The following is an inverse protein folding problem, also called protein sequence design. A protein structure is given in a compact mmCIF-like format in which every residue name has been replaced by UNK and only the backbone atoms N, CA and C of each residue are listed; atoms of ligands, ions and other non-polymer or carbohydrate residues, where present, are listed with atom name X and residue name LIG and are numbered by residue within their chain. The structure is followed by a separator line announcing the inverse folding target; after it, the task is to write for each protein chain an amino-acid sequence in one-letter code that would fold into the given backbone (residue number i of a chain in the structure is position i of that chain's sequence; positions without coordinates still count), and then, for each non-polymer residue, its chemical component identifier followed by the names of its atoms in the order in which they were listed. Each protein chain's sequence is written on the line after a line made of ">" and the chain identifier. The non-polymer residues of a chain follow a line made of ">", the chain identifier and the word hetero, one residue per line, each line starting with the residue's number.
data_IF_549639157521
#
_entry.id   IF_549639157521
#
_cell.length_a   1.000
_cell.length_b   1.000
_cell.length_c   1.000
_cell.angle_alpha   90.00
_cell.angle_beta   90.00
_cell.angle_gamma   90.00
#
_symmetry.space_group_name_H-M   'P 1'
#
loop_
_entity.id
_entity.type
_entity.pdbx_description
1 polymer ?
#
# COMPACT_ATOMS: atom_id res chain seq x y z
N UNK A 1 -4.53 -8.50 6.57
CA UNK A 1 -5.09 -9.85 6.78
C UNK A 1 -3.90 -10.72 6.05
N UNK A 2 -3.66 -11.54 6.54
CA UNK A 2 -2.77 -12.46 6.06
C UNK A 2 -3.15 -13.67 4.80
N UNK A 3 -5.32 -13.42 4.94
CA UNK A 3 -6.09 -14.02 3.92
C UNK A 3 -5.49 -13.73 2.69
N UNK A 4 -4.92 -12.45 2.00
CA UNK A 4 -4.91 -12.05 1.07
C UNK A 4 -3.63 -11.63 0.53
N UNK A 5 -2.49 -12.46 0.35
CA UNK A 5 -0.99 -11.99 -0.14
C UNK A 5 -1.02 -10.99 -1.76
N UNK A 6 -0.68 -9.90 -2.21
CA UNK A 6 -0.61 -9.43 -3.32
C UNK A 6 1.17 -9.41 -3.46
N UNK A 7 1.35 -10.23 -4.12
CA UNK A 7 2.86 -10.05 -5.18
C UNK A 7 3.00 -8.96 -5.65
N UNK A 8 4.05 -8.42 -5.49
CA UNK A 8 4.85 -7.34 -5.92
C UNK A 8 6.27 -7.21 -6.23
N UNK A 9 6.68 -6.54 -7.52
CA UNK A 9 8.02 -6.10 -7.33
C UNK A 9 9.16 -5.23 -6.97
N UNK A 10 9.84 -5.78 -5.86
CA UNK A 10 10.41 -5.29 -5.10
C UNK A 10 12.40 -4.53 -5.56
N UNK A 11 12.26 -3.30 -5.94
CA UNK A 11 13.63 -2.87 -6.76
C UNK A 11 14.30 -3.08 -5.40
N UNK A 12 14.43 -2.77 -4.08
CA UNK A 12 15.07 -3.07 -3.18
C UNK A 12 15.72 -4.17 -3.36
N UNK A 13 14.85 -5.25 -3.05
CA UNK A 13 15.74 -6.88 -3.13
C UNK A 13 15.77 -7.28 -4.20
N UNK A 14 15.61 -6.66 -5.72
CA UNK A 14 15.38 -7.07 -7.08
C UNK A 14 14.77 -8.34 -7.34
N UNK A 15 13.63 -8.63 -6.76
CA UNK A 15 12.88 -9.76 -6.25
C UNK A 15 11.38 -9.39 -6.48
N UNK A 16 10.20 -11.04 -6.57
CA UNK A 16 9.15 -10.77 -5.73
C UNK A 16 9.29 -10.81 -4.46
N UNK A 17 8.34 -10.11 -3.72
CA UNK A 17 7.55 -10.21 -2.81
C UNK A 17 6.60 -9.93 -2.40
N UNK A 18 5.59 -10.30 -1.12
CA UNK A 18 3.94 -10.14 -1.04
C UNK A 18 4.41 -9.18 -0.31
N UNK A 19 2.70 -8.87 -0.59
CA UNK A 19 2.21 -7.29 0.53
C UNK A 19 0.91 -8.27 1.02
N UNK A 20 0.75 -7.71 2.42
CA UNK A 20 -0.18 -7.79 3.15
C UNK A 20 -1.03 -6.72 3.44
N UNK A 21 -2.35 -6.80 3.15
CA UNK A 21 -2.72 -5.40 3.27
C UNK A 21 -3.59 -5.06 4.97
N UNK A 22 -3.56 -4.16 5.50
CA UNK A 22 -3.82 -4.20 6.63
C UNK A 22 -5.43 -4.49 7.18
N UNK A 23 -6.05 -4.24 6.45
CA UNK A 23 -7.75 -4.34 6.26
C UNK A 23 -8.30 -4.66 4.57
N UNK A 24 -9.01 -5.57 4.61
CA UNK A 24 -10.00 -5.91 3.40
C UNK A 24 -12.05 -5.36 4.12
N UNK A 25 -12.45 -4.69 3.24
CA UNK A 25 -13.39 -4.17 4.10
C UNK A 25 -14.75 -4.14 2.99
N UNK A 26 -15.37 -5.40 3.18
CA UNK A 26 -16.62 -5.69 2.29
C UNK A 26 -17.81 -5.07 2.36
N UNK A 27 -18.19 -4.39 1.21
CA UNK A 27 -19.45 -3.56 1.38
C UNK A 27 -20.64 -4.81 1.59
N UNK A 28 -22.18 -3.93 2.08
CA UNK A 28 -23.70 -5.02 1.69
C UNK A 28 -23.32 -5.28 0.66
N UNK A 29 -23.18 -4.79 -0.34
CA UNK A 29 -23.52 -4.71 -1.59
C UNK A 29 -21.93 -5.38 -2.63
N UNK A 30 -21.23 -6.62 -2.07
CA UNK A 30 -20.60 -7.51 -2.23
C UNK A 30 -18.76 -6.77 -2.53
N UNK A 31 -19.38 -5.59 -2.80
CA UNK A 31 -17.73 -4.72 -3.35
C UNK A 31 -16.82 -4.61 -2.05
N UNK A 32 -15.76 -4.72 -2.61
CA UNK A 32 -14.36 -4.69 -1.57
C UNK A 32 -13.58 -3.78 -1.64
N UNK A 33 -13.03 -2.99 -0.75
CA UNK A 33 -11.83 -2.58 -0.46
C UNK A 33 -10.87 -2.70 0.47
N UNK A 34 -9.83 -2.90 -0.13
CA UNK A 34 -7.84 -2.98 0.07
C UNK A 34 -7.73 -1.88 1.48
N UNK A 35 -7.64 -1.81 2.33
CA UNK A 35 -7.43 -0.37 3.01
C UNK A 35 -5.94 -0.92 3.57
N UNK A 36 -4.84 0.09 3.15
CA UNK A 36 -3.68 0.28 4.28
C UNK A 36 -3.89 1.91 4.98
N UNK A 37 -3.11 1.56 6.21
CA UNK A 37 -3.01 2.65 7.12
C UNK A 37 -1.53 3.39 7.17
N UNK A 38 -1.55 4.40 7.08
CA UNK A 38 -0.26 4.91 6.91
C UNK A 38 -0.02 6.35 7.56
N UNK A 39 0.50 6.69 8.72
CA UNK A 39 1.18 7.84 8.68
C UNK A 39 1.31 8.95 7.54
N UNK A 40 0.68 10.00 8.14
CA UNK A 40 0.59 10.59 6.62
C UNK A 40 1.97 11.29 6.30
N UNK A 41 2.57 11.14 7.19
CA UNK A 41 4.28 12.08 6.55
C UNK A 41 4.73 10.87 5.55
N UNK A 42 4.18 9.44 5.53
CA UNK A 42 5.00 8.45 4.91
C UNK A 42 4.44 8.24 3.49
N UNK A 43 2.80 9.09 3.39
CA UNK A 43 2.55 9.52 1.85
C UNK A 43 3.15 10.45 0.68
N UNK A 44 4.46 10.94 1.63
CA UNK A 44 4.60 12.03 0.77
C UNK A 44 6.35 11.37 0.33
N UNK A 45 6.81 11.74 -0.32
CA UNK A 45 8.16 11.63 -1.24
C UNK A 45 9.22 12.30 -0.46
N UNK A 46 10.15 11.61 0.22
CA UNK A 46 11.04 11.91 1.36
C UNK A 46 11.82 12.98 0.23
N UNK A 47 12.68 14.21 1.14
CA UNK A 47 13.60 14.87 0.59
C UNK A 47 14.72 14.97 0.18
N UNK A 48 15.75 15.33 -0.67
CA UNK A 48 16.81 15.03 -0.59
C UNK A 48 17.93 14.87 0.53
N UNK A 49 17.56 15.87 1.60
CA UNK A 49 18.40 15.30 2.67
C UNK A 49 17.95 14.72 3.64
N UNK A 50 16.83 13.59 3.15
CA UNK A 50 15.98 12.57 4.48
C UNK A 50 17.31 11.56 4.34
N UNK A 51 16.83 10.78 5.76
CA UNK A 51 17.73 9.31 5.26
C UNK A 51 17.81 8.60 4.62
N UNK A 52 18.26 8.01 4.49
CA UNK A 52 18.09 6.48 3.32
C UNK A 52 17.21 5.32 3.79
N UNK A 53 16.92 5.57 5.03
CA UNK A 53 16.19 4.50 5.52
C UNK A 53 15.01 5.04 5.16
N UNK A 54 14.59 6.30 5.11
CA UNK A 54 13.15 6.79 4.68
C UNK A 54 13.37 6.63 3.45
N UNK A 55 13.87 7.21 2.18
CA UNK A 55 14.07 6.75 1.00
C UNK A 55 13.56 5.45 0.53
N UNK A 56 14.22 4.50 1.42
CA UNK A 56 13.83 3.35 1.13
C UNK A 56 12.52 2.50 1.66
N UNK A 57 12.15 2.95 2.65
CA UNK A 57 10.88 2.90 2.76
C UNK A 57 9.74 3.22 2.07
N UNK A 58 10.27 4.60 1.29
CA UNK A 58 9.52 5.05 0.32
C UNK A 58 9.48 4.50 -1.25
N UNK A 59 10.56 4.05 -1.36
CA UNK A 59 10.10 2.66 -3.08
C UNK A 59 9.70 1.74 -2.22
N UNK A 60 9.82 0.82 -1.50
CA UNK A 60 9.41 -0.36 -0.80
C UNK A 60 7.62 -0.09 -1.02
N UNK A 61 7.04 1.38 -0.26
CA UNK A 61 5.45 1.46 -0.16
C UNK A 61 5.14 1.83 -1.25
N UNK A 62 6.05 2.72 -2.39
CA UNK A 62 5.65 2.91 -3.97
C UNK A 62 5.33 1.62 -4.52
N UNK A 63 6.47 0.68 -4.64
CA UNK A 63 6.35 -0.53 -5.16
C UNK A 63 4.79 -1.57 -4.86
N UNK A 64 5.10 -1.25 -3.53
CA UNK A 64 3.70 -2.49 -2.96
C UNK A 64 1.88 -1.63 -3.39
N UNK A 65 2.39 -0.25 -3.51
CA UNK A 65 0.45 0.40 -3.28
C UNK A 65 0.70 0.06 -5.14
N UNK A 66 1.10 0.56 -5.87
CA UNK A 66 1.43 0.42 -7.13
C UNK A 66 0.99 -1.18 -7.59
N UNK A 67 1.63 -2.37 -7.17
CA UNK A 67 1.04 -3.52 -7.25
C UNK A 67 -0.97 -3.65 -6.71
N UNK A 68 -0.65 -3.42 -5.08
CA UNK A 68 -1.79 -3.18 -4.46
C UNK A 68 -3.11 -2.42 -6.00
N UNK A 69 -2.76 -0.69 -6.58
CA UNK A 69 -4.20 -0.79 -7.21
C UNK A 69 -4.12 -1.27 -7.96
N UNK A 70 -2.90 -2.19 -9.05
CA UNK A 70 -3.37 -3.27 -10.30
C UNK A 70 -3.85 -3.96 -9.93
N UNK A 71 -3.77 -4.82 -8.64
CA UNK A 71 -4.37 -5.95 -8.43
C UNK A 71 -6.30 -5.45 -7.91
N UNK A 72 -6.42 -4.58 -7.23
CA UNK A 72 -7.81 -3.95 -7.33
C UNK A 72 -8.63 -3.61 -8.18
N UNK A 73 -7.59 -2.77 -9.08
CA UNK A 73 -8.45 -2.48 -11.05
C UNK A 73 -8.77 -4.41 -11.35
N UNK A 74 -7.95 -5.01 -11.09
CA UNK A 74 -8.15 -6.39 -11.92
C UNK A 74 -8.99 -7.35 -11.23
N UNK A 75 -9.49 -6.78 -9.94
CA UNK A 75 -10.39 -7.52 -9.08
C UNK A 75 -11.79 -7.35 -8.58
N UNK A 76 -11.54 -5.68 -9.55
CA UNK A 76 -13.02 -4.80 -9.44
C UNK A 76 -12.98 -4.01 -7.47
N UNK A 77 -11.94 -3.90 -6.93
CA UNK A 77 -12.08 -3.53 -5.82
C UNK A 77 -11.21 -2.03 -6.07
N UNK A 78 -11.93 -1.44 -4.65
CA UNK A 78 -10.95 -0.19 -4.06
C UNK A 78 -10.01 -0.61 -3.77
N UNK A 79 -8.71 0.53 -3.63
CA UNK A 79 -7.79 0.63 -2.89
C UNK A 79 -7.53 2.19 -2.16
N UNK A 80 -7.44 2.04 -0.99
CA UNK A 80 -7.58 3.55 -0.08
C UNK A 80 -6.09 3.11 0.95
N UNK A 81 -5.65 4.49 0.65
CA UNK A 81 -4.63 5.12 2.08
C UNK A 81 -5.03 6.08 2.93
N UNK A 82 -5.17 5.18 4.43
CA UNK A 82 -5.98 6.06 5.77
C UNK A 82 -4.65 6.65 6.18
N UNK A 83 -4.98 7.42 6.59
CA UNK A 83 -4.05 8.64 7.84
C UNK A 83 -4.68 9.07 8.81
N UNK A 84 -3.26 9.42 9.47
CA UNK A 84 -4.58 9.80 10.61
C UNK A 84 -5.44 11.27 10.48
N UNK A 85 -4.74 12.04 9.33
CA UNK A 85 -5.95 12.88 8.95
C UNK A 85 -7.57 12.35 8.85
N UNK A 86 -7.70 11.32 7.95
CA UNK A 86 -9.14 11.09 7.94
C UNK A 86 -10.18 11.40 9.40
N UNK A 87 -9.68 11.39 10.59
CA UNK A 87 -10.19 11.54 11.20
C UNK A 87 -10.19 13.24 11.74
N UNK A 88 -9.96 14.32 11.49
CA UNK A 88 -9.70 15.47 11.49
C UNK A 88 -10.12 16.04 11.25
#
# INVERSE_FOLDING_TARGET
>A
SESLAIPYYSRLKKGMANYYPDFIIENADGHQTIVEVKPYAQTKKPRPQDSVWLKEQWIKNCDKWKACMNFAKEHNMKFILVTERFFQ
#
